data_IF_465817029428
#
_entry.id   IF_465817029428
#
_cell.length_a   1.000
_cell.length_b   1.000
_cell.length_c   1.000
_cell.angle_alpha   90.00
_cell.angle_beta   90.00
_cell.angle_gamma   90.00
#
_symmetry.space_group_name_H-M   'P 1'
#
loop_
_entity.id
_entity.type
_entity.pdbx_description
1 polymer ?
#
# COMPACT_ATOMS: atom_id res chain seq x y z
N UNK A 1 2.84 -19.23 -8.18
CA UNK A 1 2.35 -17.91 -7.92
C UNK A 1 1.62 -17.78 -6.75
N UNK A 2 0.66 -18.71 -6.71
CA UNK A 2 -0.26 -18.68 -5.14
C UNK A 2 0.88 -18.28 -3.66
N UNK A 3 1.76 -18.97 -3.80
CA UNK A 3 2.59 -19.07 -2.83
C UNK A 3 3.36 -17.74 -2.96
N UNK A 4 3.57 -16.87 -3.36
CA UNK A 4 3.89 -15.30 -3.54
C UNK A 4 2.99 -14.14 -2.85
N UNK A 5 1.66 -14.90 -3.63
CA UNK A 5 0.37 -13.82 -2.91
C UNK A 5 0.66 -14.02 -1.44
N UNK A 6 0.24 -15.47 -1.20
CA UNK A 6 0.28 -15.59 0.24
C UNK A 6 1.57 -15.11 1.31
N UNK A 7 2.76 -15.15 0.92
CA UNK A 7 3.86 -15.13 1.54
C UNK A 7 3.51 -13.22 1.62
N UNK A 8 3.14 -12.49 0.40
CA UNK A 8 3.22 -11.18 0.55
C UNK A 8 2.06 -10.41 1.43
N UNK A 9 0.72 -11.78 1.82
CA UNK A 9 -0.22 -11.12 2.05
C UNK A 9 0.32 -11.64 3.95
N UNK A 10 1.16 -12.33 4.46
CA UNK A 10 1.46 -12.56 5.61
C UNK A 10 2.63 -11.44 5.87
N UNK A 11 3.19 -10.58 4.99
CA UNK A 11 4.08 -9.87 5.35
C UNK A 11 2.98 -8.47 5.62
N UNK A 12 2.25 -7.88 4.69
CA UNK A 12 1.74 -6.95 5.17
C UNK A 12 0.77 -7.11 6.23
N UNK A 13 0.09 -8.28 6.91
CA UNK A 13 -0.36 -8.62 8.02
C UNK A 13 0.85 -8.31 8.77
N UNK A 14 1.88 -8.67 8.76
CA UNK A 14 3.18 -8.73 10.04
C UNK A 14 3.38 -6.91 10.35
N UNK A 15 3.23 -6.15 9.18
CA UNK A 15 3.50 -4.45 8.90
C UNK A 15 2.87 -4.29 10.21
N UNK A 16 1.30 -4.23 10.31
CA UNK A 16 0.14 -3.58 10.93
C UNK A 16 0.96 -3.91 12.86
N UNK A 17 1.49 -4.77 12.98
CA UNK A 17 2.64 -4.93 14.27
C UNK A 17 4.07 -4.55 14.56
N UNK A 18 4.51 -4.03 13.45
CA UNK A 18 6.00 -3.74 13.35
C UNK A 18 5.72 -2.52 13.81
N UNK A 19 7.14 -1.82 14.33
CA UNK A 19 8.02 -0.86 14.37
C UNK A 19 8.12 -0.13 12.79
N UNK A 20 7.83 0.68 12.56
CA UNK A 20 7.51 1.78 11.25
C UNK A 20 8.92 1.34 10.77
N UNK A 21 10.23 1.03 10.62
CA UNK A 21 11.08 0.99 9.96
C UNK A 21 10.80 -0.76 9.67
N UNK A 22 10.47 -1.12 10.32
CA UNK A 22 10.48 -2.85 10.26
C UNK A 22 9.10 -3.12 9.51
N UNK A 23 7.82 -2.36 9.49
CA UNK A 23 6.87 -2.27 8.46
C UNK A 23 7.34 -2.12 6.89
N UNK A 24 7.84 -0.69 7.47
CA UNK A 24 8.82 -0.41 5.96
C UNK A 24 9.69 -1.38 4.56
N UNK A 25 10.01 -2.08 5.55
CA UNK A 25 10.95 -2.92 4.79
C UNK A 25 9.61 -4.16 4.12
N UNK A 26 8.80 -4.98 5.61
CA UNK A 26 8.18 -6.08 5.23
C UNK A 26 7.18 -5.28 4.59
N UNK A 27 6.41 -4.10 3.92
CA UNK A 27 5.78 -3.69 2.57
C UNK A 27 6.58 -3.46 1.89
N UNK A 28 8.00 -3.07 1.33
CA UNK A 28 8.49 -3.01 0.35
C UNK A 28 8.68 -4.27 -0.11
N UNK A 29 9.15 -5.56 0.79
CA UNK A 29 9.10 -7.04 0.41
C UNK A 29 8.47 -7.41 -0.07
N UNK A 30 6.82 -7.23 -0.06
CA UNK A 30 5.22 -7.67 0.17
C UNK A 30 5.10 -7.42 -1.54
N UNK A 31 5.50 -5.99 -2.09
CA UNK A 31 5.49 -5.14 -3.07
C UNK A 31 6.22 -5.90 -3.87
N UNK A 32 7.75 -6.65 -4.12
CA UNK A 32 8.46 -7.27 -4.93
C UNK A 32 8.07 -8.66 -5.52
N UNK A 33 7.48 -9.13 -3.95
CA UNK A 33 6.70 -10.40 -4.31
C UNK A 33 5.21 -10.23 -5.42
N UNK A 34 4.63 -9.11 -5.23
CA UNK A 34 3.46 -9.05 -6.21
C UNK A 34 3.51 -8.71 -6.96
N UNK A 35 5.02 -7.76 -7.50
CA UNK A 35 5.20 -7.65 -8.81
C UNK A 35 5.76 -8.19 -9.36
N UNK A 36 6.27 -9.82 -9.40
CA UNK A 36 6.54 -10.97 -9.96
C UNK A 36 5.28 -11.91 -9.89
N UNK A 37 3.90 -11.45 -9.13
CA UNK A 37 3.24 -12.26 -9.80
C UNK A 37 2.35 -11.33 -11.27
N UNK A 38 1.78 -12.27 -11.94
CA UNK A 38 0.87 -11.79 -13.25
C UNK A 38 -0.36 -10.94 -12.50
N UNK A 39 -0.71 -9.52 -13.24
CA UNK A 39 -1.68 -8.87 -13.05
C UNK A 39 -2.70 -9.51 -12.86
N UNK A 40 -3.87 -9.49 -11.58
CA UNK A 40 -5.51 -9.92 -11.36
C UNK A 40 -5.45 -9.28 -10.45
N UNK A 41 -7.26 -9.55 -10.07
CA UNK A 41 -7.90 -8.80 -9.41
C UNK A 41 -7.18 -8.43 -7.86
N UNK A 42 -6.96 -9.48 -7.22
CA UNK A 42 -6.54 -10.17 -6.13
C UNK A 42 -5.04 -9.32 -5.78
N UNK A 43 -4.10 -10.07 -6.84
CA UNK A 43 -2.82 -9.15 -6.68
C UNK A 43 -2.97 -7.40 -6.54
N UNK A 44 -3.80 -7.32 -7.54
CA UNK A 44 -4.28 -5.75 -7.52
C UNK A 44 -4.74 -5.06 -6.64
N UNK A 45 -5.65 -5.76 -5.31
CA UNK A 45 -5.49 -5.58 -4.31
C UNK A 45 -5.30 -5.41 -3.46
N UNK A 46 -4.13 -6.48 -3.21
CA UNK A 46 -2.97 -6.75 -2.41
C UNK A 46 -1.55 -5.29 -2.74
N UNK A 47 -1.52 -4.82 -3.91
CA UNK A 47 -1.04 -4.18 -4.47
C UNK A 47 -1.24 -3.10 -3.70
N UNK A 48 -2.75 -2.02 -4.03
CA UNK A 48 -3.60 -1.26 -3.29
C UNK A 48 -3.35 -1.00 -1.72
N UNK A 49 -3.54 -2.43 -1.17
CA UNK A 49 -3.35 -2.29 0.11
C UNK A 49 -2.37 -1.89 1.03
N UNK A 50 -0.94 -2.79 -0.03
CA UNK A 50 0.63 -2.63 0.59
C UNK A 50 0.78 -0.96 0.38
N UNK A 51 0.64 -0.33 -0.98
CA UNK A 51 1.13 0.82 -0.87
C UNK A 51 0.35 2.20 -0.15
N UNK A 52 -1.07 1.92 0.04
CA UNK A 52 -1.53 2.43 0.89
C UNK A 52 -1.29 2.37 2.42
N UNK A 53 -0.91 1.43 2.91
CA UNK A 53 -0.41 0.97 4.08
C UNK A 53 0.94 1.75 4.51
N UNK A 54 2.35 1.46 3.23
CA UNK A 54 3.00 2.35 2.79
C UNK A 54 2.84 3.66 3.24
N UNK A 55 1.83 4.50 2.81
CA UNK A 55 2.04 5.63 2.71
C UNK A 55 2.23 6.41 4.29
N UNK A 56 1.01 5.39 4.64
CA UNK A 56 0.72 5.43 6.46
C UNK A 56 2.01 5.71 7.37
N UNK A 57 2.97 4.63 6.92
CA UNK A 57 4.03 4.07 7.70
C UNK A 57 5.28 5.57 7.21
N UNK A 58 5.30 6.14 5.85
CA UNK A 58 6.42 6.69 5.36
C UNK A 58 5.84 8.39 6.47
N UNK A 59 4.31 8.64 6.24
CA UNK A 59 4.12 9.83 7.56
C UNK A 59 4.26 9.62 8.45
N UNK A 60 4.71 8.17 9.21
CA UNK A 60 5.03 8.05 10.61
C UNK A 60 6.56 8.12 10.30
N UNK A 61 7.25 7.96 9.70
CA UNK A 61 8.54 7.67 9.49
C UNK A 61 8.93 9.71 9.19
N UNK A 62 8.54 10.32 8.60
CA UNK A 62 8.43 12.34 8.64
C UNK A 62 8.89 11.76 7.04
N UNK A 63 8.03 11.49 6.05
CA UNK A 63 8.85 11.36 4.62
C UNK A 63 7.61 11.44 3.46
N UNK A 64 7.06 13.11 3.29
CA UNK A 64 5.63 13.54 3.26
C UNK A 64 5.88 12.69 1.64
N UNK A 65 6.56 13.14 0.92
CA UNK A 65 7.13 13.28 -0.46
C UNK A 65 7.11 11.23 -0.84
N UNK A 66 7.33 10.93 -0.07
CA UNK A 66 7.61 9.36 -0.27
C UNK A 66 6.25 8.63 0.18
N UNK A 67 5.49 9.29 1.04
CA UNK A 67 4.06 8.89 1.60
C UNK A 67 3.33 8.69 0.75
N UNK A 68 3.38 10.37 -0.18
CA UNK A 68 2.33 11.08 -1.27
C UNK A 68 2.91 10.09 -2.63
N UNK A 69 3.60 10.03 -3.04
CA UNK A 69 3.96 8.78 -4.21
C UNK A 69 3.06 7.32 -3.74
N UNK A 70 3.36 6.68 -2.66
CA UNK A 70 2.91 5.44 -2.22
C UNK A 70 1.46 5.81 -2.10
N UNK A 71 0.67 6.86 -1.63
CA UNK A 71 -0.89 6.54 -1.91
C UNK A 71 -0.89 6.93 -3.52
N UNK A 72 -0.45 7.76 -4.30
CA UNK A 72 -0.99 8.28 -5.49
C UNK A 72 -1.28 6.45 -6.10
N UNK A 73 0.15 5.57 -5.92
CA UNK A 73 -0.11 4.07 -6.46
C UNK A 73 -1.07 3.02 -5.56
N UNK A 74 -1.27 3.32 -4.89
CA UNK A 74 -2.24 2.75 -3.70
C UNK A 74 -3.38 2.84 -4.15
N UNK A 75 -3.84 4.10 -4.39
CA UNK A 75 -5.53 4.75 -4.96
C UNK A 75 -5.45 4.24 -6.27
N UNK A 76 -4.48 4.47 -7.30
CA UNK A 76 -4.83 3.84 -8.87
C UNK A 76 -5.12 2.45 -8.64
N UNK A 77 -4.22 1.80 -8.07
CA UNK A 77 -4.97 0.38 -7.89
C UNK A 77 -5.77 -0.07 -6.91
N UNK A 78 -6.77 0.81 -6.18
CA UNK A 78 -7.58 0.72 -5.66
C UNK A 78 -8.64 0.54 -6.65
N UNK A 79 -8.67 1.90 -7.10
CA UNK A 79 -9.73 1.94 -8.46
C UNK A 79 -9.60 1.25 -9.29
N UNK A 80 -8.53 0.02 -9.92
CA UNK A 80 -8.70 -0.84 -10.63
C UNK A 80 -9.17 -2.24 -10.16
N UNK A 81 -8.64 -2.47 -9.13
CA UNK A 81 -9.04 -4.05 -8.32
C UNK A 81 -10.59 -4.22 -8.15
N UNK A 82 -11.50 -2.72 -8.24
CA UNK A 82 -12.74 -3.21 -7.57
C UNK A 82 -13.19 -3.58 -6.21
N UNK A 83 -11.96 -3.56 -4.93
CA UNK A 83 -12.16 -4.05 -3.89
C UNK A 83 -12.35 -3.08 -2.64
N UNK A 84 -14.25 -3.26 -2.35
CA UNK A 84 -14.33 -1.89 -1.67
C UNK A 84 -13.75 -1.99 -0.48
N UNK A 85 -13.38 -3.02 -0.06
CA UNK A 85 -12.08 -2.62 1.73
C UNK A 85 -11.39 -1.72 1.22
N UNK A 86 -10.33 -1.82 0.29
CA UNK A 86 -9.10 -1.05 0.15
C UNK A 86 -9.61 0.26 -0.70
N UNK A 87 -10.14 0.55 -1.36
CA UNK A 87 -11.08 1.47 -2.09
C UNK A 87 -11.68 2.39 -0.66
N UNK A 88 -12.19 2.20 -0.05
CA UNK A 88 -12.78 2.83 0.94
C UNK A 88 -11.46 3.28 2.40
N UNK A 89 -10.32 2.37 2.32
CA UNK A 89 -9.07 2.90 2.64
C UNK A 89 -8.39 4.53 1.83
N UNK A 90 -8.48 4.18 0.96
CA UNK A 90 -7.97 5.04 -0.24
C UNK A 90 -8.45 6.18 0.33
N UNK A 91 -9.75 6.26 0.13
CA UNK A 91 -10.67 7.56 0.28
C UNK A 91 -10.76 8.01 1.61
N UNK A 92 -10.24 7.20 2.70
CA UNK A 92 -10.34 7.58 4.28
C UNK A 92 -8.75 8.36 4.19
N UNK A 93 -7.83 8.05 3.50
CA UNK A 93 -6.76 8.61 3.78
C UNK A 93 -6.38 9.56 2.51
N UNK A 94 -7.32 9.89 1.36
CA UNK A 94 -7.26 10.98 0.66
C UNK A 94 -7.27 12.23 1.24
N UNK A 95 -7.86 12.68 2.63
CA UNK A 95 -7.74 13.92 3.00
C UNK A 95 -6.52 14.47 3.48
N UNK A 96 -5.54 13.60 3.67
CA UNK A 96 -4.28 13.67 4.36
C UNK A 96 -2.84 13.99 2.89
N UNK A 97 -3.64 13.69 1.70
CA UNK A 97 -2.62 13.93 0.45
C UNK A 97 -3.55 15.22 -0.19
N UNK A 98 -4.32 15.39 0.33
CA UNK A 98 -4.91 16.35 -0.70
C UNK A 98 -4.52 18.00 -0.24
N UNK A 99 -3.54 17.83 0.53
CA UNK A 99 -3.03 19.40 0.90
C UNK A 99 -2.55 20.09 0.60
N UNK A 100 -1.44 20.17 -0.55
CA UNK A 100 -0.52 20.33 -1.18
C UNK A 100 -0.52 20.89 -3.17
N UNK A 101 -2.25 20.56 -3.54
CA UNK A 101 -2.89 21.95 -4.77
C UNK A 101 -3.35 23.17 -4.90
N UNK A 102 -2.65 23.59 -3.61
CA UNK A 102 -3.03 25.00 -3.45
C UNK A 102 -1.87 26.25 -2.66
N UNK A 103 -0.99 26.06 -4.00
CA UNK A 103 0.41 27.16 -3.60
C UNK A 103 1.08 27.63 -4.25
#
# INVERSE_FOLDING_TARGET
MQRLLDQAALLIQQAGERPPQQALVSLQDSLGLLEAVRPSKERDGMMALAYLRLAQVQLELGRPQEAERAFMLGYSYARTSREARVRRLAERLSPMFAGEAQG
#
